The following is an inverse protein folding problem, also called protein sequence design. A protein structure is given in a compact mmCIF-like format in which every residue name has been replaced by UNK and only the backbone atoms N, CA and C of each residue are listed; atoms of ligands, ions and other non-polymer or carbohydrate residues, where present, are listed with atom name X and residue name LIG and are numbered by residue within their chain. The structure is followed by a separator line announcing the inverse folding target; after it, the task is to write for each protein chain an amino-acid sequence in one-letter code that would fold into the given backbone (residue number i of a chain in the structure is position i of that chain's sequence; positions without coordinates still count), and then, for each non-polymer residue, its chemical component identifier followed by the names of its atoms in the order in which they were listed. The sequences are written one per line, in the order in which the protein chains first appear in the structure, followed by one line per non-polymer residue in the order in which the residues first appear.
data_IF_525527172924
#
_entry.id   IF_525527172924
#
_cell.length_a   1.000
_cell.length_b   1.000
_cell.length_c   1.000
_cell.angle_alpha   90.00
_cell.angle_beta   90.00
_cell.angle_gamma   90.00
#
_symmetry.space_group_name_H-M   'P 1'
#
loop_
_entity.id
_entity.type
_entity.pdbx_description
1 polymer ?
#
# COMPACT_ATOMS: atom_id res chain seq x y z
N UNK A 1 1.96 13.94 -34.14
CA UNK A 1 3.20 13.96 -32.92
C UNK A 1 3.32 14.26 -31.85
N UNK A 2 2.24 14.93 -31.42
CA UNK A 2 2.22 15.58 -30.07
C UNK A 2 1.66 14.55 -28.85
N UNK A 3 0.66 13.56 -29.16
CA UNK A 3 -0.06 13.10 -28.52
C UNK A 3 0.32 11.76 -27.89
N UNK A 4 1.61 11.13 -28.55
CA UNK A 4 2.60 9.90 -28.15
C UNK A 4 2.92 10.81 -27.17
N UNK A 5 3.86 11.89 -26.78
CA UNK A 5 5.04 12.45 -25.76
C UNK A 5 4.00 12.58 -24.61
N UNK A 6 2.35 12.98 -24.17
CA UNK A 6 2.27 12.94 -23.35
C UNK A 6 1.89 11.85 -22.63
N UNK A 7 1.80 10.67 -23.29
CA UNK A 7 1.63 9.15 -22.18
C UNK A 7 2.80 8.90 -21.66
N UNK A 8 4.04 9.23 -21.97
CA UNK A 8 5.60 8.86 -21.34
C UNK A 8 5.98 9.90 -20.76
N UNK A 9 5.41 11.11 -20.29
CA UNK A 9 5.19 12.31 -19.03
C UNK A 9 4.77 11.70 -17.80
N UNK A 10 5.58 10.78 -17.14
CA UNK A 10 4.89 10.22 -15.49
C UNK A 10 4.83 11.27 -14.84
N UNK A 11 4.48 10.86 -14.09
CA UNK A 11 4.06 12.30 -12.97
C UNK A 11 5.53 12.60 -12.05
N UNK A 12 5.60 14.18 -12.78
CA UNK A 12 6.73 14.86 -12.53
C UNK A 12 6.82 15.03 -11.02
N UNK A 13 7.67 15.04 -9.88
CA UNK A 13 7.33 15.36 -8.81
C UNK A 13 8.32 17.26 -9.01
N UNK A 14 7.02 18.31 -8.51
CA UNK A 14 7.49 19.34 -8.79
C UNK A 14 8.24 19.82 -7.20
N UNK A 15 8.59 20.77 -7.47
CA UNK A 15 9.61 21.53 -6.24
C UNK A 15 9.44 22.93 -6.50
N UNK A 16 9.11 23.98 -5.51
CA UNK A 16 9.99 24.90 -5.45
C UNK A 16 11.09 25.43 -5.53
N UNK A 17 11.15 26.33 -6.94
CA UNK A 17 12.70 26.76 -7.89
C UNK A 17 13.94 27.10 -6.54
N UNK A 18 13.53 27.42 -5.32
CA UNK A 18 14.04 27.96 -4.66
C UNK A 18 15.38 26.60 -4.11
N UNK A 19 14.61 25.30 -3.55
CA UNK A 19 15.37 24.28 -3.76
C UNK A 19 15.81 23.68 -4.41
N UNK A 20 15.33 23.84 -6.20
CA UNK A 20 15.69 23.48 -7.54
C UNK A 20 17.94 23.84 -7.77
N UNK A 21 17.79 25.33 -7.15
CA UNK A 21 18.86 25.92 -7.13
C UNK A 21 19.95 25.40 -5.70
N UNK A 22 19.37 24.69 -4.83
CA UNK A 22 20.13 24.65 -3.46
C UNK A 22 20.49 23.10 -3.42
N UNK A 23 19.48 22.73 -3.36
CA UNK A 23 19.42 20.71 -3.55
C UNK A 23 19.28 19.86 -4.59
N UNK A 24 19.75 19.14 -4.59
CA UNK A 24 19.98 18.13 -5.57
C UNK A 24 18.69 17.24 -6.19
N UNK A 25 18.00 17.83 -6.47
CA UNK A 25 16.43 17.67 -6.54
C UNK A 25 16.07 16.04 -7.98
N UNK A 26 17.09 16.27 -8.73
CA UNK A 26 17.43 15.03 -9.63
C UNK A 26 17.55 14.16 -8.77
N UNK A 27 18.81 13.61 -7.78
CA UNK A 27 19.23 12.60 -7.63
C UNK A 27 18.23 12.29 -6.30
N UNK A 28 17.51 13.24 -5.57
CA UNK A 28 15.83 12.35 -4.62
C UNK A 28 15.45 11.84 -5.44
N UNK A 29 14.91 12.67 -7.12
CA UNK A 29 14.16 12.15 -8.13
C UNK A 29 14.15 10.68 -8.52
N UNK A 30 15.44 10.55 -8.93
CA UNK A 30 15.88 9.39 -9.09
C UNK A 30 16.16 8.01 -8.14
N UNK A 31 15.91 8.30 -6.84
CA UNK A 31 15.79 7.68 -5.44
C UNK A 31 14.44 6.22 -5.89
N UNK A 32 13.84 6.71 -6.33
CA UNK A 32 12.71 5.81 -6.99
C UNK A 32 12.32 5.07 -8.18
N UNK A 33 13.64 5.66 -8.83
CA UNK A 33 13.58 5.34 -10.62
C UNK A 33 14.12 3.93 -10.61
N UNK A 34 13.77 2.95 -11.24
CA UNK A 34 14.34 1.38 -11.51
C UNK A 34 13.80 0.60 -9.81
N UNK A 35 12.97 0.57 -9.04
CA UNK A 35 13.27 -0.17 -7.86
C UNK A 35 13.47 -1.05 -8.07
N UNK A 36 14.10 -1.85 -7.30
CA UNK A 36 14.31 -3.67 -7.76
C UNK A 36 13.47 -4.25 -6.70
N UNK A 37 12.89 -3.61 -5.79
CA UNK A 37 12.00 -3.93 -5.06
C UNK A 37 10.55 -2.38 -4.01
N UNK A 38 9.71 -2.80 -3.91
CA UNK A 38 9.09 -1.22 -3.29
C UNK A 38 9.30 -1.07 -1.89
N UNK A 39 10.54 -1.65 -1.12
CA UNK A 39 11.22 -1.11 0.18
C UNK A 39 11.46 0.76 -0.05
N UNK A 40 12.10 0.81 -1.54
CA UNK A 40 12.08 2.15 -1.30
C UNK A 40 11.44 2.93 -1.10
N UNK A 41 9.99 3.00 -1.44
CA UNK A 41 8.95 3.79 -1.29
C UNK A 41 8.76 3.65 -0.12
N UNK A 42 8.93 2.65 0.87
CA UNK A 42 8.15 3.08 2.32
C UNK A 42 9.58 3.21 2.78
N UNK A 43 10.41 3.29 2.98
CA UNK A 43 12.06 3.80 3.11
C UNK A 43 11.68 5.32 3.31
N UNK A 44 11.09 6.20 1.63
CA UNK A 44 10.97 7.10 1.70
C UNK A 44 9.91 7.88 2.24
N UNK A 45 9.21 6.79 2.77
CA UNK A 45 7.57 7.48 3.38
C UNK A 45 8.13 7.28 4.98
N UNK A 46 8.75 6.48 5.34
CA UNK A 46 8.83 6.97 6.86
C UNK A 46 9.77 7.67 6.65
N UNK A 47 10.67 7.78 6.12
CA UNK A 47 11.26 9.42 6.40
C UNK A 47 10.88 10.67 6.54
N UNK A 48 9.92 10.71 5.53
CA UNK A 48 8.85 11.98 5.42
C UNK A 48 8.15 12.24 6.48
N UNK A 49 7.39 10.92 6.99
CA UNK A 49 6.74 10.52 8.10
C UNK A 49 7.46 11.25 9.25
N UNK A 50 8.63 10.86 9.63
CA UNK A 50 9.16 11.35 10.59
C UNK A 50 9.56 12.58 10.33
N UNK A 51 10.14 13.70 9.23
CA UNK A 51 10.88 14.74 9.20
C UNK A 51 9.26 15.65 9.65
N UNK A 52 8.27 15.28 8.69
CA UNK A 52 6.76 16.03 9.74
C UNK A 52 6.93 16.14 10.63
N UNK A 53 7.06 15.42 11.82
CA UNK A 53 7.20 15.28 12.98
C UNK A 53 8.32 15.97 14.02
N UNK A 54 9.10 17.00 12.94
CA UNK A 54 10.40 17.56 13.66
C UNK A 54 11.47 16.51 14.14
N UNK A 55 11.85 14.94 14.06
CA UNK A 55 12.48 14.35 14.05
C UNK A 55 13.72 14.23 13.07
N UNK A 56 15.04 15.34 13.93
CA UNK A 56 16.13 15.59 12.97
C UNK A 56 17.02 14.16 12.94
N UNK A 57 17.56 13.26 13.94
CA UNK A 57 17.93 12.20 14.12
C UNK A 57 16.95 11.18 14.50
N UNK A 58 17.47 9.94 13.92
CA UNK A 58 16.30 8.33 14.29
C UNK A 58 17.73 7.25 14.26
N UNK A 59 16.79 6.64 14.18
CA UNK A 59 18.18 5.00 13.82
C UNK A 59 17.25 4.18 12.88
N UNK A 60 18.25 3.08 11.88
CA UNK A 60 17.16 2.33 11.37
C UNK A 60 16.23 1.58 11.76
N UNK A 61 16.15 1.17 13.45
CA UNK A 61 14.98 0.42 13.66
C UNK A 61 13.54 1.48 13.39
N UNK A 62 13.85 2.47 14.15
CA UNK A 62 13.01 3.60 14.08
C UNK A 62 11.95 3.86 12.67
N UNK A 63 13.36 3.75 11.29
CA UNK A 63 12.40 4.07 10.14
C UNK A 63 11.79 2.59 9.66
N UNK A 64 12.82 1.37 10.13
CA UNK A 64 11.87 -0.01 9.83
C UNK A 64 10.54 0.04 10.53
N UNK A 65 10.77 0.18 11.39
CA UNK A 65 9.32 0.23 12.15
C UNK A 65 7.64 0.82 11.85
N UNK A 66 8.49 2.30 11.17
CA UNK A 66 7.73 3.12 10.57
C UNK A 66 7.56 2.47 8.78
N UNK A 67 8.08 1.65 8.18
CA UNK A 67 7.99 1.50 7.14
C UNK A 67 7.11 -0.17 7.63
N UNK A 68 6.84 -0.70 8.32
CA UNK A 68 6.09 -1.88 8.87
C UNK A 68 5.16 -1.51 9.04
N UNK A 69 4.61 -0.31 9.92
CA UNK A 69 3.30 0.68 9.90
C UNK A 69 2.87 0.49 8.64
N UNK A 70 3.34 1.62 7.81
CA UNK A 70 2.84 2.05 6.63
C UNK A 70 2.57 0.96 5.69
N UNK A 71 3.32 -0.33 5.72
CA UNK A 71 2.97 -1.66 4.92
C UNK A 71 1.85 -2.57 5.45
N UNK A 72 1.50 -2.32 6.99
CA UNK A 72 1.10 -2.98 7.70
C UNK A 72 -0.29 -4.09 6.76
N UNK A 73 -1.21 -2.44 6.85
CA UNK A 73 -2.95 -2.56 6.00
C UNK A 73 -2.47 -3.72 4.64
N UNK A 74 -1.75 -2.95 4.16
CA UNK A 74 -1.83 -3.93 2.61
C UNK A 74 -1.65 -5.40 2.85
N UNK A 75 -0.65 -5.66 3.33
CA UNK A 75 -0.29 -7.02 3.67
C UNK A 75 -1.23 -7.77 4.82
N UNK A 76 -1.58 -7.69 5.14
CA UNK A 76 -2.56 -7.71 6.80
C UNK A 76 -3.90 -8.20 6.00
N UNK A 77 -4.40 -7.17 5.13
CA UNK A 77 -5.66 -7.65 5.01
C UNK A 77 -5.97 -8.22 3.87
N UNK A 78 -5.25 -7.78 2.83
CA UNK A 78 -5.09 -7.92 1.09
C UNK A 78 -4.15 -8.97 0.89
N UNK A 79 -3.03 -9.10 1.46
CA UNK A 79 -2.22 -10.51 1.10
C UNK A 79 -1.46 -9.84 -0.09
N UNK A 80 -1.18 -8.29 -0.19
CA UNK A 80 -0.41 -8.16 -1.48
C UNK A 80 1.25 -8.19 -1.16
N UNK A 81 1.75 -9.01 -2.44
CA UNK A 81 3.19 -9.19 -2.22
C UNK A 81 3.72 -8.28 -2.44
N UNK A 82 4.85 -7.94 -1.87
CA UNK A 82 5.65 -6.21 -1.82
C UNK A 82 6.66 -6.72 -2.79
N UNK A 83 7.34 -7.91 -2.86
CA UNK A 83 7.90 -8.21 -4.39
C UNK A 83 7.64 -8.91 -5.41
N UNK A 84 5.82 -8.79 -5.44
CA UNK A 84 5.13 -10.07 -6.54
C UNK A 84 5.27 -11.32 -5.98
N UNK A 85 4.43 -11.60 -6.76
CA UNK A 85 3.70 -13.44 -6.18
C UNK A 85 4.85 -14.49 -7.29
N UNK A 86 5.53 -15.02 -6.66
CA UNK A 86 6.27 -16.02 -7.19
C UNK A 86 5.90 -17.71 -7.86
N UNK A 87 6.58 -18.03 -8.24
CA UNK A 87 5.82 -19.82 -8.71
C UNK A 87 6.07 -20.81 -7.48
N UNK A 88 6.94 -20.53 -6.83
CA UNK A 88 7.23 -21.24 -5.47
C UNK A 88 6.35 -20.76 -4.21
N UNK A 89 5.61 -19.41 -4.58
CA UNK A 89 4.49 -19.34 -3.93
C UNK A 89 5.70 -18.89 -2.17
N UNK A 90 6.78 -18.75 -2.37
CA UNK A 90 8.03 -18.30 -1.12
C UNK A 90 8.05 -16.94 -0.81
N UNK A 91 7.88 -16.12 0.37
CA UNK A 91 7.61 -14.59 0.50
C UNK A 91 9.17 -14.42 0.63
N UNK A 92 10.09 -13.68 -0.24
CA UNK A 92 11.44 -13.37 -0.41
C UNK A 92 12.03 -11.62 -0.13
N UNK A 93 10.13 -11.05 0.34
CA UNK A 93 10.47 -9.67 0.59
C UNK A 93 11.02 -9.61 2.29
N UNK A 94 11.79 -8.76 2.89
CA UNK A 94 12.20 -8.67 3.92
C UNK A 94 11.21 -7.80 4.99
N UNK A 95 10.18 -7.14 4.47
CA UNK A 95 9.36 -5.96 4.61
C UNK A 95 8.15 -6.98 5.29
N UNK A 96 7.71 -7.72 3.58
CA UNK A 96 6.99 -8.13 4.01
C UNK A 96 6.72 -9.55 4.99
N UNK A 97 8.17 -10.16 5.07
CA UNK A 97 8.19 -11.04 5.56
C UNK A 97 7.95 -10.80 7.25
N UNK A 98 8.41 -9.73 7.84
CA UNK A 98 8.39 -8.54 8.84
C UNK A 98 7.23 -8.84 9.42
N UNK A 99 6.08 -8.13 8.45
CA UNK A 99 4.74 -8.00 8.59
C UNK A 99 4.04 -9.45 8.78
N UNK A 100 4.31 -10.17 7.88
CA UNK A 100 3.81 -11.66 8.37
C UNK A 100 3.86 -12.53 9.45
N UNK A 101 5.19 -12.24 10.10
CA UNK A 101 5.89 -12.74 11.26
C UNK A 101 4.75 -11.87 12.50
N UNK A 102 4.68 -10.88 11.98
CA UNK A 102 4.09 -9.86 13.55
C UNK A 102 2.50 -10.45 13.61
N UNK A 103 1.97 -10.67 12.32
CA UNK A 103 0.70 -10.94 11.88
C UNK A 103 0.36 -12.57 13.13
N UNK A 104 1.63 -13.33 13.00
CA UNK A 104 2.06 -14.69 13.96
C UNK A 104 1.69 -13.96 15.13
N UNK A 105 2.41 -13.59 15.48
CA UNK A 105 2.68 -13.31 17.03
C UNK A 105 1.88 -12.75 17.78
N UNK A 106 1.03 -11.58 17.00
CA UNK A 106 0.15 -10.94 17.39
C UNK A 106 -1.26 -10.93 16.97
N UNK A 107 -2.40 -10.76 17.87
CA UNK A 107 -3.70 -10.98 17.09
C UNK A 107 -4.46 -9.26 17.09
N UNK A 108 -3.17 -8.25 16.58
CA UNK A 108 -3.08 -7.33 15.62
C UNK A 108 -4.61 -7.13 14.50
N UNK A 109 -5.61 -6.47 14.60
CA UNK A 109 -6.52 -5.99 13.80
C UNK A 109 -5.64 -5.15 12.35
N UNK A 110 -6.47 -5.51 11.30
CA UNK A 110 -5.31 -5.02 9.65
C UNK A 110 -5.58 -3.71 9.96
N UNK A 111 -7.03 -3.09 10.47
CA UNK A 111 -6.88 -1.40 10.35
C UNK A 111 -6.70 -1.15 11.77
N UNK A 112 -5.75 -1.60 12.30
CA UNK A 112 -4.87 -0.87 13.62
C UNK A 112 -4.61 0.39 13.54
N UNK A 113 -4.63 0.80 14.59
CA UNK A 113 -3.74 2.59 14.35
C UNK A 113 -2.47 1.94 13.90
N UNK A 114 -1.71 3.59 13.34
CA UNK A 114 -0.03 3.33 13.66
C UNK A 114 0.35 3.53 15.17
N UNK A 115 -0.21 3.81 15.88
CA UNK A 115 0.44 3.83 17.26
C UNK A 115 0.69 2.32 18.22
N UNK A 116 -0.51 1.63 17.36
CA UNK A 116 -1.03 0.24 17.91
C UNK A 116 -0.08 -0.75 17.11
N UNK A 117 0.11 -0.61 16.44
CA UNK A 117 1.37 -1.18 15.24
C UNK A 117 2.73 -0.75 15.86
N UNK A 118 3.34 0.33 16.00
CA UNK A 118 4.18 0.69 16.77
C UNK A 118 4.45 0.53 18.31
N UNK A 119 3.29 -0.10 18.81
CA UNK A 119 3.46 -0.25 20.08
C UNK A 119 3.65 -1.92 20.31
N UNK A 120 3.37 -2.58 19.35
CA UNK A 120 2.99 -4.12 19.38
C UNK A 120 5.04 -4.42 18.71
N UNK A 121 5.12 -3.62 17.52
CA UNK A 121 6.53 -4.02 16.98
C UNK A 121 7.43 -3.97 18.45
N UNK A 122 7.13 -2.76 19.57
CA UNK A 122 8.21 -2.72 20.22
C UNK A 122 8.11 -3.70 21.45
N UNK A 123 6.74 -4.88 21.48
CA UNK A 123 6.47 -5.59 22.12
C UNK A 123 7.59 -6.68 21.75
N UNK A 124 7.07 -7.19 20.71
CA UNK A 124 7.77 -8.40 19.98
C UNK A 124 9.60 -7.73 18.96
N UNK A 125 10.21 -7.15 19.71
CA UNK A 125 11.11 -6.29 19.10
C UNK A 125 12.26 -7.07 19.12
N UNK A 126 12.53 -8.62 20.19
CA UNK A 126 13.34 -9.54 20.02
C UNK A 126 13.06 -10.40 18.86
N UNK A 127 11.87 -10.82 18.43
CA UNK A 127 11.37 -11.78 17.74
C UNK A 127 11.78 -11.13 16.41
N UNK A 128 11.24 -9.94 16.02
CA UNK A 128 11.47 -9.00 14.95
C UNK A 128 13.46 -8.81 14.48
N UNK A 129 13.70 -8.57 15.14
CA UNK A 129 15.17 -8.39 14.80
C UNK A 129 16.01 -8.96 13.60
N UNK A 130 15.80 -10.18 14.07
CA UNK A 130 16.53 -11.03 12.79
C UNK A 130 15.92 -10.37 11.50
N UNK A 131 14.75 -10.30 11.07
CA UNK A 131 13.78 -9.95 9.89
C UNK A 131 14.11 -8.51 9.44
N UNK A 132 14.17 -7.31 10.78
CA UNK A 132 14.26 -6.27 10.52
C UNK A 132 15.63 -6.06 9.99
N UNK A 133 16.96 -6.91 11.03
CA UNK A 133 18.29 -6.51 10.04
C UNK A 133 18.59 -7.23 8.88
N UNK A 134 17.96 -7.49 8.03
CA UNK A 134 18.32 -8.39 6.63
C UNK A 134 17.95 -6.67 6.05
N UNK A 135 16.65 -5.36 6.89
CA UNK A 135 16.61 -4.42 5.66
C UNK A 135 17.56 -3.47 5.86
N UNK A 136 18.48 -3.54 7.45
CA UNK A 136 19.68 -2.93 7.39
C UNK A 136 20.61 -3.04 6.01
N UNK A 137 20.83 -3.87 5.59
CA UNK A 137 22.29 -4.34 4.51
C UNK A 137 21.78 -2.98 3.55
N UNK A 138 20.84 -2.84 2.62
CA UNK A 138 20.99 -2.81 1.39
C UNK A 138 19.99 -1.29 1.64
N UNK A 139 18.73 -1.45 1.92
CA UNK A 139 17.53 -0.51 1.56
C UNK A 139 18.02 1.14 2.01
N UNK A 140 19.13 1.36 3.09
CA UNK A 140 19.34 2.94 3.58
C UNK A 140 20.20 3.36 2.45
N UNK A 141 21.23 2.34 2.27
CA UNK A 141 22.45 2.59 1.21
C UNK A 141 21.63 2.98 -0.23
N UNK A 142 21.05 2.01 -0.92
CA UNK A 142 20.47 2.17 -2.10
C UNK A 142 19.75 3.13 -2.58
N UNK A 143 18.94 3.49 -1.64
CA UNK A 143 18.33 4.61 -1.71
C UNK A 143 18.59 6.01 -2.07
N UNK A 144 20.10 6.03 -1.68
CA UNK A 144 20.59 7.19 -1.79
C UNK A 144 21.49 7.04 -2.93
N UNK A 145 21.45 6.13 -3.99
CA UNK A 145 22.30 5.56 -5.37
C UNK A 145 22.11 6.50 -6.31
N UNK A 146 21.06 7.47 -6.19
CA UNK A 146 19.91 8.55 -7.45
C UNK A 146 21.34 9.83 -7.10
N UNK A 147 22.05 9.97 -6.03
CA UNK A 147 23.06 11.05 -5.75
C UNK A 147 24.31 10.47 -6.42
N UNK A 148 24.51 9.23 -6.53
CA UNK A 148 26.01 8.42 -6.41
C UNK A 148 26.16 8.80 -7.96
N UNK A 149 25.68 9.02 -9.26
CA UNK A 149 25.73 9.36 -10.70
C UNK A 149 26.75 10.09 -11.14
N UNK A 150 26.93 11.48 -9.77
CA UNK A 150 27.77 12.35 -9.85
C UNK A 150 29.29 12.41 -9.05
N UNK A 151 29.30 11.84 -8.61
CA UNK A 151 30.91 11.16 -8.18
C UNK A 151 31.54 10.35 -9.15
N UNK A 152 32.76 10.66 -9.20
CA UNK A 152 33.73 9.58 -10.13
C UNK A 152 34.53 8.85 -9.42
N UNK A 153 34.37 8.60 -7.69
CA UNK A 153 34.56 7.25 -7.36
C UNK A 153 33.36 6.40 -7.06
N UNK A 154 33.15 5.19 -7.33
CA UNK A 154 32.38 3.93 -7.80
C UNK A 154 32.15 3.30 -6.24
N UNK A 155 30.77 3.28 -6.10
CA UNK A 155 30.46 2.85 -4.53
C UNK A 155 31.03 1.42 -4.38
N UNK A 156 31.08 0.53 -3.41
CA UNK A 156 31.28 -0.71 -3.11
C UNK A 156 30.46 -1.14 -3.02
N UNK A 157 29.45 -1.49 -3.12
CA UNK A 157 28.41 -1.97 -2.71
C UNK A 157 28.32 -3.69 -2.26
N UNK A 158 29.75 -4.12 -1.91
CA UNK A 158 30.26 -5.33 -1.17
C UNK A 158 30.52 -5.12 0.23
N UNK A 159 30.73 -4.02 0.62
CA UNK A 159 31.00 -3.29 2.03
C UNK A 159 29.58 -2.22 2.49
N UNK A 160 29.16 -2.59 3.71
CA UNK A 160 28.58 -1.51 4.33
C UNK A 160 29.50 -0.54 5.25
N UNK A 161 30.53 -0.97 5.87
CA UNK A 161 31.44 -0.03 6.16
C UNK A 161 31.86 1.30 5.00
N UNK A 162 32.17 0.37 3.91
CA UNK A 162 32.57 1.46 2.83
C UNK A 162 31.78 2.08 2.04
N UNK A 163 30.58 1.88 1.86
CA UNK A 163 29.51 2.49 1.72
C UNK A 163 29.17 3.66 2.72
N UNK A 164 29.22 3.22 4.41
CA UNK A 164 29.17 4.61 5.19
C UNK A 164 30.13 5.59 4.60
N UNK A 165 31.31 5.13 4.83
CA UNK A 165 32.14 5.99 4.54
C UNK A 165 32.28 6.88 3.08
N UNK A 166 32.03 6.27 2.34
CA UNK A 166 31.99 6.67 0.71
C UNK A 166 30.16 8.07 0.67
N UNK A 167 29.27 7.82 1.38
CA UNK A 167 28.27 8.46 1.68
C UNK A 167 28.96 10.01 2.32
N UNK A 168 29.51 9.58 3.50
CA UNK A 168 30.51 10.66 4.04
C UNK A 168 30.65 11.58 3.20
N UNK A 169 31.96 10.96 2.37
CA UNK A 169 32.68 11.88 1.46
C UNK A 169 32.22 12.72 0.30
N UNK A 170 30.78 11.84 -0.08
CA UNK A 170 30.13 12.72 -1.28
C UNK A 170 29.45 13.66 -0.70
N UNK A 171 28.85 13.29 1.02
CA UNK A 171 28.16 14.64 1.56
C UNK A 171 28.92 15.81 2.12
N UNK A 172 30.41 15.42 1.90
CA UNK A 172 31.36 16.27 2.15
C UNK A 172 32.07 17.35 0.48
N UNK A 173 32.09 16.47 -0.49
CA UNK A 173 32.97 17.18 -1.64
C UNK A 173 32.00 17.05 -3.17
N UNK A 174 30.93 16.18 -2.91
CA UNK A 174 30.36 16.24 -4.40
C UNK A 174 28.38 17.04 -4.26
N UNK A 175 27.91 16.74 -2.88
CA UNK A 175 26.39 17.37 -2.71
C UNK A 175 25.98 16.74 -2.10
N UNK A 176 24.90 17.87 -1.14
CA UNK A 176 24.29 17.56 -0.11
C UNK A 176 23.87 16.29 -0.29
N UNK A 177 23.64 15.80 0.95
CA UNK A 177 22.79 14.74 0.69
C UNK A 177 21.52 14.47 1.81
N UNK A 178 20.21 13.76 1.46
CA UNK A 178 19.51 14.01 2.46
C UNK A 178 19.58 13.87 3.81
N UNK A 179 20.20 12.35 4.04
CA UNK A 179 20.80 12.04 5.16
C UNK A 179 22.04 11.32 5.27
N UNK A 180 22.51 11.49 6.28
CA UNK A 180 23.87 10.66 6.71
C UNK A 180 23.70 9.59 7.61
N UNK A 181 24.97 9.29 7.57
CA UNK A 181 25.12 7.57 8.85
C UNK A 181 25.78 7.75 9.36
N UNK A 182 25.44 7.25 11.03
CA UNK A 182 26.54 7.36 12.22
C UNK A 182 26.89 5.80 12.06
N UNK A 183 27.87 6.09 13.33
CA UNK A 183 29.04 4.87 13.29
C UNK A 183 28.77 3.84 13.48
N UNK A 184 27.52 3.54 14.64
CA UNK A 184 26.95 2.52 14.87
C UNK A 184 26.52 1.41 13.88
N UNK A 185 25.99 0.28 14.36
CA UNK A 185 26.08 -1.12 13.27
C UNK A 185 24.63 -1.54 13.38
N UNK A 186 24.08 -1.94 11.95
CA UNK A 186 23.22 -3.02 12.03
C UNK A 186 21.87 -2.00 12.29
N UNK A 187 20.64 -2.23 13.48
CA UNK A 187 19.27 -1.29 13.69
C UNK A 187 19.54 -0.24 14.75
N UNK A 188 21.09 -0.14 15.27
CA UNK A 188 21.37 1.28 16.15
C UNK A 188 21.98 1.96 15.41
N UNK A 189 21.94 1.94 14.04
CA UNK A 189 22.91 3.03 12.87
C UNK A 189 22.13 3.99 13.03
N UNK A 190 22.37 5.23 13.19
CA UNK A 190 21.89 6.73 13.66
C UNK A 190 21.71 6.81 11.76
N UNK A 191 20.62 7.77 11.39
CA UNK A 191 20.78 8.44 10.49
C UNK A 191 20.08 10.23 11.14
N UNK A 192 20.99 10.82 10.67
CA UNK A 192 20.83 12.60 10.45
C UNK A 192 19.94 13.01 9.04
N UNK A 193 19.39 13.50 9.46
CA UNK A 193 18.58 14.36 8.57
C UNK A 193 18.98 15.64 8.04
N UNK A 194 19.26 16.15 7.05
CA UNK A 194 20.32 17.61 7.12
C UNK A 194 19.04 18.49 7.03
N UNK A 195 19.70 19.40 7.74
CA UNK A 195 18.31 20.69 7.90
C UNK A 195 17.90 21.65 6.31
N UNK A 196 18.48 21.65 6.02
CA UNK A 196 17.97 22.24 4.24
C UNK A 196 16.88 21.12 3.18
N UNK A 197 17.35 19.77 3.53
CA UNK A 197 16.61 18.78 3.15
C UNK A 197 15.02 18.61 3.80
N UNK A 198 15.16 18.27 5.20
CA UNK A 198 14.06 18.62 6.06
C UNK A 198 12.89 19.26 5.76
N UNK A 199 13.90 20.78 5.80
CA UNK A 199 12.51 22.01 5.39
C UNK A 199 12.20 21.63 4.19
N UNK A 200 12.81 21.53 3.16
CA UNK A 200 12.06 21.02 1.55
C UNK A 200 10.96 19.77 1.87
N UNK A 201 11.42 18.78 2.69
CA UNK A 201 10.34 17.85 2.68
C UNK A 201 9.29 18.18 3.11
N UNK A 202 9.18 19.13 4.64
CA UNK A 202 8.10 19.67 5.10
C UNK A 202 7.28 20.84 4.43
N UNK A 203 7.93 21.50 3.66
CA UNK A 203 7.17 22.23 2.40
C UNK A 203 6.24 21.97 1.57
N UNK A 204 7.07 20.85 1.46
CA UNK A 204 6.84 19.98 -0.17
C UNK A 204 5.86 18.64 0.15
N UNK A 205 5.90 18.30 1.90
CA UNK A 205 5.07 16.62 2.20
C UNK A 205 4.02 16.27 1.24
N UNK A 206 3.04 16.71 1.09
CA UNK A 206 1.67 16.34 0.32
C UNK A 206 2.04 16.32 -1.01
N UNK A 207 3.22 16.80 -1.58
CA UNK A 207 3.73 16.64 -3.35
C UNK A 207 4.50 15.17 -3.29
N UNK A 208 5.80 15.15 -2.36
CA UNK A 208 6.05 13.91 -2.20
C UNK A 208 5.82 13.23 -1.85
N UNK A 209 4.69 12.82 -0.67
CA UNK A 209 3.52 11.51 -0.67
C UNK A 209 2.87 11.29 -1.45
N UNK A 210 2.19 11.97 -2.25
CA UNK A 210 1.82 12.14 -3.74
C UNK A 210 2.32 11.30 -4.88
N UNK A 211 3.36 11.94 -4.95
CA UNK A 211 4.33 11.55 -6.04
C UNK A 211 5.13 9.82 -5.74
N UNK A 212 5.11 9.42 -4.05
CA UNK A 212 5.26 8.06 -3.86
C UNK A 212 4.62 7.30 -3.93
N UNK A 213 3.37 7.82 -3.47
CA UNK A 213 2.03 6.76 -3.09
C UNK A 213 1.98 6.47 -4.84
N UNK A 214 2.28 7.73 -6.17
CA UNK A 214 1.56 7.05 -7.37
C UNK A 214 2.90 6.40 -7.46
N UNK A 215 3.99 6.28 -7.69
CA UNK A 215 5.33 5.55 -8.27
C UNK A 215 4.78 3.97 -7.26
N UNK A 216 4.66 3.96 -5.81
CA UNK A 216 4.34 2.60 -5.36
C UNK A 216 3.04 2.04 -6.06
N UNK A 217 1.77 2.18 -6.10
CA UNK A 217 0.95 2.04 -6.79
C UNK A 217 1.37 0.94 -8.19
N UNK A 218 1.78 2.38 -9.20
CA UNK A 218 2.26 1.31 -10.29
C UNK A 218 3.36 0.60 -9.97
N UNK A 219 4.39 0.75 -9.23
CA UNK A 219 5.59 -0.50 -9.18
C UNK A 219 4.32 -1.93 -9.03
N UNK A 220 3.83 -1.69 -7.94
CA UNK A 220 3.03 -2.99 -6.81
C UNK A 220 2.21 -3.30 -7.96
N UNK A 221 1.70 -3.02 -8.73
CA UNK A 221 0.21 -2.88 -9.59
C UNK A 221 1.06 -4.23 -10.71
N UNK A 222 1.98 -3.47 -11.26
CA UNK A 222 2.66 -4.40 -12.06
C UNK A 222 3.30 -5.70 -11.26
N UNK A 223 3.27 -5.63 -10.10
CA UNK A 223 4.03 -6.98 -9.62
C UNK A 223 2.85 -8.04 -8.93
N UNK A 224 1.71 -7.28 -8.99
CA UNK A 224 0.72 -7.75 -8.49
C UNK A 224 -0.49 -7.84 -9.58
N UNK A 225 -0.65 -8.31 -10.72
CA UNK A 225 -1.71 -7.98 -11.78
C UNK A 225 -2.96 -8.40 -11.80
N UNK A 226 -3.04 -9.53 -10.79
CA UNK A 226 -4.14 -10.13 -10.46
C UNK A 226 -5.06 -9.13 -9.48
N UNK A 227 -4.60 -8.29 -8.95
CA UNK A 227 -4.90 -7.80 -7.58
C UNK A 227 -5.65 -6.33 -8.10
N UNK A 228 -7.51 -6.40 -8.35
CA UNK A 228 -7.85 -5.36 -8.80
C UNK A 228 -8.19 -4.38 -7.89
N UNK A 229 -8.16 -2.40 -8.08
CA UNK A 229 -8.56 -1.84 -7.23
C UNK A 229 -6.74 -1.74 -6.32
N UNK A 230 -5.55 -1.76 -6.46
CA UNK A 230 -4.25 -1.64 -5.66
C UNK A 230 -4.64 -0.74 -4.70
N UNK A 231 -4.98 0.54 -5.78
CA UNK A 231 -4.82 1.66 -4.69
C UNK A 231 -5.38 2.05 -3.94
N UNK A 232 -7.03 1.16 -3.48
CA UNK A 232 -7.69 1.57 -2.38
C UNK A 232 -7.39 -0.01 -1.57
N UNK A 233 -6.27 -0.63 -1.38
CA UNK A 233 -6.17 -1.75 -0.61
C UNK A 233 -4.36 -1.28 0.45
N UNK A 234 -4.05 0.08 -0.21
CA UNK A 234 -2.88 0.54 0.33
C UNK A 234 -3.25 1.36 1.90
N UNK A 235 -4.30 1.59 1.95
CA UNK A 235 -4.98 1.81 3.23
C UNK A 235 -5.93 1.63 3.39
N UNK A 236 -6.45 1.88 4.55
CA UNK A 236 -7.85 1.79 5.15
C UNK A 236 -8.67 2.51 5.03
N UNK A 237 -10.10 2.26 4.63
CA UNK A 237 -10.94 3.27 3.48
C UNK A 237 -11.76 3.35 4.85
N UNK A 238 -12.37 4.78 5.12
CA UNK A 238 -13.73 5.33 5.97
C UNK A 238 -15.01 4.43 5.05
N UNK A 239 -15.41 3.09 5.77
CA UNK A 239 -16.53 3.01 5.47
C UNK A 239 -18.19 3.42 5.38
N UNK A 240 -18.05 4.89 5.58
CA UNK A 240 -19.02 5.43 5.45
C UNK A 240 -19.41 5.83 4.20
N UNK A 241 -17.92 6.06 3.60
CA UNK A 241 -18.39 6.06 1.99
C UNK A 241 -19.03 5.37 1.24
N UNK A 242 -19.55 4.12 1.36
CA UNK A 242 -20.43 3.65 0.90
C UNK A 242 -21.86 3.48 0.42
N UNK A 243 -22.59 3.64 -0.25
CA UNK A 243 -23.99 4.30 -0.26
C UNK A 243 -24.67 3.52 -1.00
N UNK A 244 -25.19 2.08 -0.53
CA UNK A 244 -25.45 0.94 -1.26
C UNK A 244 -27.44 1.30 -1.61
N UNK A 245 -27.88 2.07 -0.99
CA UNK A 245 -29.23 2.99 -0.84
C UNK A 245 -30.03 2.72 -2.19
N UNK A 246 -29.30 3.02 -3.16
CA UNK A 246 -29.54 3.14 -4.44
C UNK A 246 -29.87 1.96 -5.07
N UNK A 247 -28.54 0.95 -4.49
CA UNK A 247 -28.91 -0.25 -5.36
C UNK A 247 -30.45 -1.61 -3.96
N UNK A 248 -30.24 -0.83 -3.08
CA UNK A 248 -31.44 -1.43 -2.09
C UNK A 248 -32.79 -1.58 -2.79
N UNK A 249 -32.90 0.09 -3.49
CA UNK A 249 -34.44 0.60 -3.78
C UNK A 249 -34.61 -0.33 -5.39
N UNK A 250 -33.22 -0.63 -5.73
CA UNK A 250 -33.37 -1.10 -7.56
C UNK A 250 -34.31 -2.51 -7.08
N UNK A 251 -33.69 -3.12 -6.03
CA UNK A 251 -33.76 -4.44 -5.28
C UNK A 251 -35.06 -4.63 -5.13
N UNK A 252 -36.05 -3.82 -4.27
CA UNK A 252 -37.26 -3.54 -3.70
C UNK A 252 -38.10 -3.36 -4.53
N UNK A 253 -38.01 -2.69 -6.14
CA UNK A 253 -38.70 -2.40 -7.31
C UNK A 253 -38.30 -3.95 -7.36
N UNK A 254 -37.25 -4.74 -7.70
CA UNK A 254 -37.85 -6.21 -8.69
C UNK A 254 -38.43 -7.08 -7.66
N UNK A 255 -38.36 -6.90 -5.89
CA UNK A 255 -39.05 -8.25 -5.21
C UNK A 255 -40.60 -7.95 -5.06
N UNK A 256 -41.01 -6.93 -5.51
CA UNK A 256 -42.43 -6.36 -6.02
C UNK A 256 -42.82 -7.45 -7.12
N UNK A 257 -42.30 -7.17 -8.38
CA UNK A 257 -42.45 -7.91 -9.52
C UNK A 257 -42.25 -9.23 -9.50
N UNK A 258 -40.89 -9.63 -9.12
CA UNK A 258 -40.34 -11.43 -9.10
C UNK A 258 -40.15 -11.74 -8.00
N UNK A 259 -40.19 -13.05 -7.59
CA UNK A 259 -39.71 -13.80 -6.69
C UNK A 259 -38.22 -14.20 -6.75
N UNK A 260 -37.38 -13.59 -6.00
CA UNK A 260 -36.03 -13.18 -6.17
C UNK A 260 -35.66 -14.41 -4.57
N UNK A 261 -34.62 -15.36 -5.11
CA UNK A 261 -33.93 -16.40 -3.74
C UNK A 261 -33.10 -16.51 -3.46
N UNK A 262 -32.70 -15.92 -2.17
CA UNK A 262 -31.28 -15.70 -1.33
C UNK A 262 -30.12 -17.21 -1.76
N UNK A 263 -28.80 -16.76 -2.74
CA UNK A 263 -28.11 -17.39 -3.13
C UNK A 263 -27.33 -18.64 -2.69
N UNK A 264 -27.25 -18.43 -1.19
CA UNK A 264 -26.78 -19.34 -0.23
C UNK A 264 -27.81 -19.98 0.46
N UNK A 265 -28.92 -19.89 0.59
CA UNK A 265 -30.04 -20.81 1.22
C UNK A 265 -30.96 -21.14 0.72
N UNK A 266 -31.20 -20.81 -0.55
CA UNK A 266 -32.42 -20.96 -1.79
C UNK A 266 -33.53 -20.61 -1.19
N UNK A 267 -33.97 -19.65 -0.08
CA UNK A 267 -35.53 -19.62 0.37
C UNK A 267 -35.57 -17.66 -0.58
N UNK A 268 -37.10 -17.56 -0.41
CA UNK A 268 -37.56 -16.59 -0.87
C UNK A 268 -36.66 -15.39 -0.06
N UNK A 269 -36.04 -14.36 -0.85
CA UNK A 269 -36.24 -13.25 -0.56
C UNK A 269 -37.11 -12.37 0.19
N UNK A 270 -37.33 -11.98 1.03
CA UNK A 270 -38.15 -11.06 1.84
C UNK A 270 -38.04 -9.25 1.71
N UNK A 271 -39.08 -8.49 0.96
CA UNK A 271 -39.10 -7.07 1.36
C UNK A 271 -38.88 -7.14 3.37
N UNK A 272 -37.97 -6.06 3.09
CA UNK A 272 -37.25 -5.42 4.24
C UNK A 272 -36.47 -6.26 5.23
N UNK A 273 -36.72 -7.12 4.71
CA UNK A 273 -36.12 -8.40 5.48
C UNK A 273 -34.63 -9.27 4.80
N UNK A 274 -33.83 -8.26 4.31
CA UNK A 274 -32.62 -8.58 3.48
C UNK A 274 -31.65 -7.22 3.94
N UNK A 275 -30.66 -7.75 3.33
CA UNK A 275 -28.99 -6.62 3.37
C UNK A 275 -28.59 -7.24 1.71
N UNK A 276 -27.88 -5.62 1.41
CA UNK A 276 -27.51 -5.52 -0.24
C UNK A 276 -25.96 -6.19 0.55
N UNK A 277 -25.64 -7.25 -0.17
CA UNK A 277 -23.90 -7.64 -0.20
C UNK A 277 -23.61 -7.84 -1.67
N UNK A 278 -22.19 -7.91 -1.55
CA UNK A 278 -21.51 -9.02 -2.24
C UNK A 278 -21.25 -10.33 -2.46
N UNK A 279 -21.39 -10.71 -3.81
CA UNK A 279 -21.33 -12.03 -3.97
C UNK A 279 -19.76 -12.35 -4.41
N UNK A 280 -18.73 -11.63 -4.70
CA UNK A 280 -17.18 -11.46 -4.33
C UNK A 280 -17.11 -10.03 -3.30
N UNK A 281 -16.44 -10.75 -2.02
CA UNK A 281 -16.62 -9.46 -1.38
C UNK A 281 -15.96 -8.22 -1.61
N UNK A 282 -16.20 -6.82 -0.86
CA UNK A 282 -15.81 -5.62 -1.43
C UNK A 282 -14.40 -5.60 -1.32
N UNK A 283 -13.91 -6.06 0.03
CA UNK A 283 -12.80 -6.51 -0.08
C UNK A 283 -11.89 -7.26 -0.89
N UNK A 284 -12.40 -7.73 -1.86
CA UNK A 284 -11.60 -8.07 -2.61
C UNK A 284 -11.68 -7.28 -4.09
N UNK A 285 -12.67 -7.14 -4.48
CA UNK A 285 -12.73 -6.17 -5.76
C UNK A 285 -12.81 -4.46 -5.77
N UNK A 286 -13.27 -3.74 -4.44
CA UNK A 286 -12.99 -2.58 -4.17
C UNK A 286 -14.10 -1.84 -4.86
N UNK A 287 -15.23 -2.13 -5.33
CA UNK A 287 -16.57 -1.61 -6.46
C UNK A 287 -18.04 -2.36 -5.68
N UNK A 288 -18.90 -1.04 -5.83
CA UNK A 288 -19.89 -1.05 -5.84
C UNK A 288 -21.04 -1.37 -7.00
N UNK A 289 -20.24 -2.14 -8.02
CA UNK A 289 -21.14 -2.53 -9.58
C UNK A 289 -21.96 -3.43 -9.11
N UNK A 290 -23.08 -3.06 -10.28
CA UNK A 290 -24.42 -4.05 -9.60
C UNK A 290 -23.97 -5.57 -10.15
N UNK A 291 -23.14 -5.41 -10.59
CA UNK A 291 -23.09 -7.41 -11.27
C UNK A 291 -22.57 -8.41 -9.91
N UNK A 292 -22.13 -7.18 -9.17
CA UNK A 292 -21.53 -8.16 -7.89
C UNK A 292 -22.22 -7.66 -6.56
N UNK A 293 -23.69 -6.95 -6.59
CA UNK A 293 -24.86 -6.79 -5.46
C UNK A 293 -25.60 -7.52 -5.63
N UNK A 294 -26.24 -8.19 -4.73
CA UNK A 294 -27.66 -9.17 -4.62
C UNK A 294 -27.72 -8.85 -3.04
N UNK A 295 -28.95 -9.10 -2.96
CA UNK A 295 -30.12 -9.24 -1.75
C UNK A 295 -29.66 -10.59 -1.32
N UNK A 296 -29.54 -10.24 0.52
CA UNK A 296 -28.82 -11.76 1.04
C UNK A 296 -29.22 -11.60 2.60
N UNK A 297 -29.93 -12.79 3.15
CA UNK A 297 -30.26 -12.89 4.92
C UNK A 297 -29.36 -12.16 5.41
N UNK A 298 -29.91 -11.30 6.33
CA UNK A 298 -29.02 -10.17 7.20
C UNK A 298 -28.14 -11.19 8.15
N UNK A 299 -28.46 -12.16 8.33
CA UNK A 299 -28.14 -13.38 9.04
C UNK A 299 -26.52 -14.02 8.92
N UNK A 300 -26.86 -14.14 7.53
CA UNK A 300 -25.89 -15.11 6.71
C UNK A 300 -24.83 -13.38 5.78
N UNK A 301 -25.49 -12.38 6.04
CA UNK A 301 -24.41 -11.21 5.87
C UNK A 301 -23.16 -11.40 6.96
N UNK A 302 -23.58 -10.99 8.06
CA UNK A 302 -22.91 -11.03 9.26
C UNK A 302 -21.83 -12.17 8.99
N UNK A 303 -22.39 -13.23 8.91
CA UNK A 303 -21.60 -14.85 9.02
C UNK A 303 -20.37 -15.12 7.89
N UNK A 304 -20.83 -14.44 6.51
CA UNK A 304 -20.00 -14.88 5.00
C UNK A 304 -18.89 -13.43 5.52
N UNK A 305 -18.38 -12.28 6.08
CA UNK A 305 -17.59 -11.06 6.13
C UNK A 305 -17.49 -11.28 5.02
N UNK A 306 -15.75 -11.37 5.03
CA UNK A 306 -14.99 -11.28 3.93
C UNK A 306 -14.88 -12.59 3.34
N UNK A 307 -15.24 -13.52 3.65
CA UNK A 307 -14.78 -14.68 2.77
C UNK A 307 -15.23 -14.47 1.34
N UNK A 308 -14.32 -15.37 0.84
CA UNK A 308 -15.03 -15.64 -1.11
C UNK A 308 -15.81 -17.15 -1.02
N UNK A 309 -17.11 -17.07 -1.71
CA UNK A 309 -18.09 -17.74 -1.56
C UNK A 309 -17.34 -18.89 -2.36
N UNK A 310 -17.56 -19.87 -2.09
CA UNK A 310 -17.38 -21.42 -3.33
C UNK A 310 -18.17 -20.77 -4.60
N UNK A 311 -17.29 -21.48 -5.86
CA UNK A 311 -17.66 -21.52 -6.88
C UNK A 311 -18.98 -21.92 -7.08
N UNK A 312 -18.85 -23.26 -6.63
CA UNK A 312 -19.78 -24.22 -7.13
C UNK A 312 -19.62 -24.51 -5.53
N UNK A 313 -21.58 -24.49 -5.26
CA UNK A 313 -22.34 -24.45 -5.84
C UNK A 313 -23.46 -22.70 -6.17
N UNK A 314 -22.85 -21.95 -5.70
CA UNK A 314 -23.39 -20.80 -5.39
C UNK A 314 -23.57 -20.34 -6.77
N UNK A 315 -22.84 -20.45 -7.72
CA UNK A 315 -22.53 -19.27 -9.05
C UNK A 315 -23.81 -19.65 -9.24
N UNK A 316 -24.20 -20.76 -9.93
CA UNK A 316 -25.30 -20.67 -10.82
C UNK A 316 -26.87 -19.78 -10.14
N UNK A 317 -27.14 -20.08 -8.94
CA UNK A 317 -28.38 -18.97 -7.96
C UNK A 317 -27.73 -17.51 -8.21
N UNK A 318 -26.41 -17.52 -8.02
CA UNK A 318 -25.87 -15.67 -8.48
C UNK A 318 -26.14 -15.03 -9.67
N UNK A 319 -25.62 -16.37 -10.62
CA UNK A 319 -26.30 -15.56 -12.17
C UNK A 319 -27.45 -15.37 -12.29
N UNK A 320 -28.29 -16.54 -12.42
CA UNK A 320 -29.81 -16.66 -12.62
C UNK A 320 -30.50 -14.64 -11.79
N UNK A 321 -29.92 -14.52 -10.75
CA UNK A 321 -30.82 -13.22 -9.75
C UNK A 321 -29.93 -12.03 -10.68
N UNK A 322 -28.26 -11.88 -11.28
CA UNK A 322 -27.85 -11.07 -12.07
C UNK A 322 -28.50 -10.90 -13.39
N UNK A 323 -29.29 -12.25 -13.78
CA UNK A 323 -30.00 -11.95 -14.74
C UNK A 323 -31.27 -11.70 -14.81
N UNK A 324 -31.87 -12.03 -13.87
CA UNK A 324 -33.28 -10.61 -13.54
C UNK A 324 -33.18 -9.40 -13.33
N UNK A 325 -32.17 -9.25 -12.46
CA UNK A 325 -31.91 -7.75 -12.70
C UNK A 325 -31.67 -6.94 -14.27
N UNK A 326 -30.93 -7.58 -14.57
CA UNK A 326 -30.72 -7.26 -15.89
C UNK A 326 -32.12 -7.16 -16.88
N UNK A 327 -32.79 -8.20 -16.79
CA UNK A 327 -34.22 -8.10 -17.71
C UNK A 327 -34.90 -7.25 -16.71
N UNK A 328 -34.92 -6.61 -15.56
CA UNK A 328 -35.86 -5.92 -14.71
C UNK A 328 -35.45 -4.49 -15.15
N UNK A 329 -34.38 -4.24 -15.39
CA UNK A 329 -33.88 -2.69 -15.83
C UNK A 329 -34.29 -2.66 -17.48
N UNK A 330 -34.33 -3.62 -18.43
CA UNK A 330 -34.71 -3.48 -19.85
C UNK A 330 -36.06 -2.93 -19.66
N UNK A 331 -36.67 -4.46 -19.34
CA UNK A 331 -38.38 -4.29 -19.81
C UNK A 331 -38.69 -3.00 -18.48
N UNK A 332 -38.33 -2.91 -17.83
CA UNK A 332 -38.88 -1.42 -16.70
C UNK A 332 -37.94 -0.51 -16.42
N UNK A 333 -38.66 0.55 -17.67
CA UNK A 333 -37.15 1.56 -17.48
C UNK A 333 -38.04 3.08 -16.38
N UNK A 334 -38.67 2.61 -15.37
CA UNK A 334 -39.33 3.42 -14.55
C UNK A 334 -38.41 2.47 -12.75
N UNK A 335 -37.84 1.55 -12.52
CA UNK A 335 -37.15 1.08 -11.69
C UNK A 335 -35.72 2.06 -11.29
#
# INVERSE_FOLDING_TARGET
MAERDIAKAGYQLKIDGFYENTLEIEGFVQMMKDPSYCYKFYWLEAIVDLISRDVAETTFDEIINEMIANAWYSVREFHIHLSGMRADGLVRDGLERAILQLTKLSDLPANASRVEILNVIKEYDKELKQTKEQLTHMVPYRALAGFFSKSEEKADWGSVRRLTEYIYRINQTVTVLPYTLGERSGLKKEVYFHPVWMKMIQDNTVNILGWVQYEKVKWLQNNNPEVPGLIYKLAPMDEKMRKLSRVRKLWEGILQLYEVRDVYTGKPVLPNQYDVDHFIPWSFVMNDELWNLMPMDSSLNSSKSNRLPKWDPFFKAFAENQYLLYQSTQENSGI
#
